data_IF_856221025574
#
_entry.id   IF_856221025574
#
_cell.length_a   1.000
_cell.length_b   1.000
_cell.length_c   1.000
_cell.angle_alpha   90.00
_cell.angle_beta   90.00
_cell.angle_gamma   90.00
#
_symmetry.space_group_name_H-M   'P 1'
#
loop_
_entity.id
_entity.type
_entity.pdbx_description
1 polymer ?
#
# COMPACT_ATOMS: atom_id res chain seq x y z
N UNK A 1 -8.04 -39.25 50.90
CA UNK A 1 -7.84 -40.50 49.92
C UNK A 1 -6.84 -40.98 48.90
N UNK A 2 -5.84 -41.24 49.08
CA UNK A 2 -5.18 -41.85 48.30
C UNK A 2 -4.90 -41.15 46.91
N UNK A 3 -3.79 -40.53 46.02
CA UNK A 3 -2.50 -41.01 45.82
C UNK A 3 -2.49 -41.52 44.29
N UNK A 4 -1.73 -41.41 43.52
CA UNK A 4 -0.04 -41.16 43.63
C UNK A 4 0.39 -41.39 42.32
N UNK A 5 1.35 -40.30 42.53
CA UNK A 5 2.86 -40.63 41.07
C UNK A 5 2.78 -40.95 40.14
N UNK A 6 3.02 -39.78 39.08
CA UNK A 6 4.78 -39.36 38.99
C UNK A 6 5.73 -40.54 37.77
N UNK A 7 5.68 -39.88 37.03
CA UNK A 7 7.49 -40.23 36.59
C UNK A 7 8.16 -39.02 35.63
N UNK A 8 8.99 -38.32 35.94
CA UNK A 8 10.25 -37.73 35.02
C UNK A 8 10.85 -38.98 34.40
N UNK A 9 11.17 -39.00 33.50
CA UNK A 9 12.45 -39.00 32.64
C UNK A 9 12.51 -38.26 31.10
N UNK A 10 13.35 -38.10 30.61
CA UNK A 10 14.70 -38.02 30.36
C UNK A 10 15.49 -37.07 29.13
N UNK A 11 15.70 -36.48 29.36
CA UNK A 11 17.08 -35.82 28.23
C UNK A 11 17.81 -36.56 27.75
N UNK A 12 18.33 -36.73 26.33
CA UNK A 12 18.90 -37.30 25.63
C UNK A 12 19.25 -36.32 24.90
N UNK A 13 20.61 -36.10 25.16
CA UNK A 13 22.08 -35.01 24.04
C UNK A 13 22.08 -35.87 22.79
N UNK A 14 21.99 -36.00 21.80
CA UNK A 14 23.05 -36.46 20.96
C UNK A 14 23.84 -35.65 20.03
N UNK A 15 24.77 -35.06 20.39
CA UNK A 15 25.98 -34.93 19.48
C UNK A 15 26.57 -36.13 19.16
N UNK A 16 26.64 -35.81 17.51
CA UNK A 16 27.60 -36.69 16.82
C UNK A 16 28.25 -36.18 15.79
N UNK A 17 29.84 -36.28 16.26
CA UNK A 17 31.22 -35.73 16.11
C UNK A 17 30.93 -35.82 14.11
N UNK A 18 31.78 -35.13 14.19
CA UNK A 18 32.30 -35.43 12.33
C UNK A 18 34.15 -36.52 12.75
N UNK A 19 34.46 -37.02 12.08
CA UNK A 19 35.46 -38.08 11.57
C UNK A 19 35.51 -38.87 10.29
N UNK A 20 36.13 -37.74 9.83
CA UNK A 20 37.63 -38.08 8.27
C UNK A 20 37.67 -39.63 8.05
N UNK A 21 37.85 -39.76 6.87
CA UNK A 21 38.30 -40.69 5.88
C UNK A 21 39.16 -40.65 4.80
N UNK A 22 40.07 -40.46 4.82
CA UNK A 22 40.60 -40.13 3.29
C UNK A 22 41.15 -41.47 3.50
N UNK A 23 40.77 -41.81 1.94
CA UNK A 23 41.56 -42.98 1.10
C UNK A 23 41.61 -42.83 -0.37
N UNK A 24 42.99 -42.61 -1.06
CA UNK A 24 43.55 -42.75 -2.42
C UNK A 24 42.79 -43.93 -2.48
N UNK A 25 42.78 -43.69 -4.21
CA UNK A 25 42.65 -45.00 -5.07
C UNK A 25 42.60 -44.61 -6.54
N UNK A 26 43.77 -44.54 -6.98
CA UNK A 26 44.05 -44.14 -8.35
C UNK A 26 43.68 -45.56 -9.46
N UNK A 27 42.96 -44.97 -10.67
CA UNK A 27 42.45 -46.02 -11.76
C UNK A 27 41.86 -45.09 -13.16
N UNK A 28 42.71 -44.50 -13.73
CA UNK A 28 42.36 -43.71 -15.35
C UNK A 28 41.58 -44.60 -16.07
N UNK A 29 40.49 -43.92 -16.81
CA UNK A 29 40.28 -43.87 -18.01
C UNK A 29 39.58 -42.47 -18.54
N UNK A 30 39.78 -41.99 -19.35
CA UNK A 30 39.85 -40.62 -20.41
C UNK A 30 37.90 -41.37 -20.07
N UNK A 31 37.17 -40.61 -20.10
CA UNK A 31 35.62 -39.88 -21.04
C UNK A 31 36.07 -37.86 -20.44
N UNK A 32 35.45 -37.61 -21.32
CA UNK A 32 35.53 -36.03 -21.76
C UNK A 32 34.13 -36.48 -21.40
N UNK A 33 33.84 -35.71 -20.13
CA UNK A 33 32.33 -35.40 -19.83
C UNK A 33 32.64 -33.90 -19.73
N UNK A 34 31.65 -33.04 -20.56
CA UNK A 34 31.61 -31.54 -20.23
C UNK A 34 31.65 -32.02 -19.09
N UNK A 35 31.77 -31.25 -18.07
CA UNK A 35 31.18 -30.29 -16.53
C UNK A 35 30.21 -29.56 -16.83
N UNK A 36 29.17 -30.06 -17.63
CA UNK A 36 27.86 -29.35 -16.62
C UNK A 36 28.06 -28.72 -15.46
N UNK A 37 28.99 -27.26 -15.33
CA UNK A 37 28.33 -26.73 -14.28
C UNK A 37 26.75 -26.19 -13.60
N UNK A 38 26.33 -27.62 -12.81
CA UNK A 38 25.28 -27.18 -11.97
C UNK A 38 25.42 -26.14 -11.52
N UNK A 39 25.22 -24.51 -11.65
CA UNK A 39 25.05 -23.88 -11.00
C UNK A 39 23.74 -24.04 -10.18
N UNK A 40 24.41 -23.72 -9.00
CA UNK A 40 23.08 -24.00 -7.52
C UNK A 40 21.95 -22.36 -8.14
N UNK A 41 20.77 -23.24 -7.96
CA UNK A 41 19.51 -22.15 -8.45
C UNK A 41 19.53 -21.18 -7.15
N UNK A 42 19.58 -19.96 -7.45
CA UNK A 42 19.77 -18.79 -6.89
C UNK A 42 18.24 -19.01 -5.87
N UNK A 43 18.14 -18.94 -4.70
CA UNK A 43 17.15 -18.52 -3.86
C UNK A 43 16.97 -17.17 -3.63
N UNK A 44 15.79 -16.61 -3.77
CA UNK A 44 15.16 -15.31 -3.14
C UNK A 44 14.69 -15.15 -2.23
N UNK A 45 14.90 -15.30 -0.66
CA UNK A 45 14.03 -15.18 0.52
C UNK A 45 12.96 -14.07 0.50
N UNK A 46 11.87 -14.45 0.48
CA UNK A 46 10.31 -13.67 0.67
C UNK A 46 9.80 -14.06 1.83
N UNK A 47 8.65 -12.92 2.65
CA UNK A 47 7.74 -13.36 3.19
C UNK A 47 6.62 -13.18 2.51
N UNK A 48 5.55 -13.87 2.57
CA UNK A 48 4.38 -13.65 1.65
C UNK A 48 3.18 -13.71 3.00
N UNK A 49 2.14 -13.25 2.95
CA UNK A 49 0.97 -13.19 3.93
C UNK A 49 -0.26 -14.21 3.79
N UNK A 50 -0.24 -14.77 4.36
CA UNK A 50 -1.98 -15.88 4.18
C UNK A 50 -2.99 -14.68 4.89
N UNK A 51 -4.02 -14.15 4.35
CA UNK A 51 -5.12 -13.52 5.20
C UNK A 51 -5.78 -14.57 5.90
N UNK A 52 -5.83 -14.15 7.08
CA UNK A 52 -6.31 -15.24 8.51
C UNK A 52 -7.97 -15.60 8.37
N UNK A 53 -8.17 -14.83 8.04
CA UNK A 53 -10.02 -14.46 7.69
C UNK A 53 -10.63 -15.38 6.85
N UNK A 54 -9.56 -15.40 5.54
CA UNK A 54 -10.31 -16.12 4.45
C UNK A 54 -9.41 -17.07 4.30
N UNK A 55 -7.91 -17.25 4.68
CA UNK A 55 -7.07 -18.16 4.20
C UNK A 55 -6.29 -18.07 3.00
N UNK A 56 -6.45 -16.75 1.95
CA UNK A 56 -6.16 -16.77 0.72
C UNK A 56 -4.65 -16.24 1.00
N UNK A 57 -3.90 -16.73 0.15
CA UNK A 57 -2.34 -16.64 0.12
C UNK A 57 -2.24 -15.26 -1.10
N UNK A 58 -1.27 -14.27 -0.45
CA UNK A 58 -1.62 -12.86 -1.27
C UNK A 58 -0.62 -13.38 -2.08
N UNK A 59 -0.32 -12.63 -3.25
CA UNK A 59 0.87 -12.99 -4.53
C UNK A 59 1.29 -14.40 -5.09
N UNK A 60 0.72 -15.92 -4.51
CA UNK A 60 0.65 -16.79 -4.91
C UNK A 60 0.83 -16.68 -6.32
N UNK A 61 0.11 -16.24 -7.38
CA UNK A 61 -0.12 -16.63 -8.71
C UNK A 61 1.08 -16.03 -9.45
N UNK A 62 1.72 -14.54 -8.97
CA UNK A 62 2.77 -14.17 -9.09
C UNK A 62 4.23 -15.11 -9.16
N UNK A 63 4.15 -15.50 -7.63
CA UNK A 63 5.20 -16.15 -7.04
C UNK A 63 5.61 -17.66 -8.18
N UNK A 64 4.17 -18.04 -8.13
CA UNK A 64 4.23 -19.58 -8.91
C UNK A 64 4.48 -19.03 -10.26
N UNK A 65 3.85 -17.88 -10.98
CA UNK A 65 4.99 -17.59 -12.34
C UNK A 65 6.05 -17.27 -12.51
N UNK A 66 6.52 -16.76 -11.58
CA UNK A 66 7.96 -16.28 -11.38
C UNK A 66 8.86 -17.94 -11.38
N UNK A 67 8.60 -18.20 -10.57
CA UNK A 67 9.38 -19.66 -10.40
C UNK A 67 9.46 -20.70 -11.70
N UNK A 68 7.75 -20.62 -12.44
CA UNK A 68 7.97 -21.03 -13.65
C UNK A 68 8.71 -20.81 -14.61
N UNK A 69 8.84 -19.08 -14.74
CA UNK A 69 9.93 -18.49 -16.22
C UNK A 69 10.91 -18.52 -15.57
N UNK A 70 11.63 -18.97 -14.53
CA UNK A 70 12.71 -18.77 -14.24
C UNK A 70 13.71 -19.95 -13.70
N UNK A 71 12.83 -20.84 -13.41
CA UNK A 71 12.98 -22.80 -13.51
C UNK A 71 14.57 -23.00 -13.50
N UNK A 72 14.96 -23.44 -12.25
CA UNK A 72 16.98 -23.80 -13.31
C UNK A 72 17.59 -22.72 -12.81
N UNK A 73 17.76 -21.16 -12.78
CA UNK A 73 18.58 -20.40 -12.57
C UNK A 73 17.95 -19.28 -11.00
N UNK A 74 16.41 -19.01 -10.96
CA UNK A 74 16.54 -18.34 -9.86
C UNK A 74 15.07 -19.47 -9.35
N UNK A 75 14.97 -18.72 -7.82
CA UNK A 75 13.57 -19.50 -7.40
C UNK A 75 13.17 -18.40 -6.23
N UNK A 76 12.14 -17.78 -6.03
CA UNK A 76 11.43 -17.35 -4.93
C UNK A 76 11.02 -18.05 -4.10
N UNK A 77 12.05 -18.27 -2.89
CA UNK A 77 11.81 -18.80 -1.81
C UNK A 77 10.82 -18.00 -0.52
N UNK A 78 10.02 -18.57 -0.71
CA UNK A 78 8.25 -18.28 -0.18
C UNK A 78 8.07 -18.74 1.35
N UNK A 79 8.53 -17.62 2.33
CA UNK A 79 7.77 -18.34 3.16
C UNK A 79 6.54 -17.90 3.88
N UNK A 80 5.42 -18.37 3.93
CA UNK A 80 3.81 -18.35 3.87
C UNK A 80 3.85 -18.03 5.60
N UNK A 81 3.07 -17.01 6.30
CA UNK A 81 2.66 -16.55 7.46
C UNK A 81 1.22 -15.78 7.32
N UNK A 82 0.89 -16.50 8.14
CA UNK A 82 -0.68 -16.34 8.80
C UNK A 82 -0.44 -14.98 9.17
N UNK A 83 -0.74 -13.71 8.81
CA UNK A 83 -0.73 -12.49 9.36
C UNK A 83 -1.33 -11.25 8.60
N UNK A 84 -1.42 -10.41 9.47
CA UNK A 84 -2.36 -9.61 8.91
C UNK A 84 -1.19 -8.70 8.24
N UNK A 85 -1.87 -7.78 7.27
CA UNK A 85 -0.65 -6.70 6.66
C UNK A 85 0.17 -6.28 7.69
N UNK A 86 -0.92 -5.42 9.10
CA UNK A 86 0.15 -4.57 10.18
C UNK A 86 0.51 -5.76 10.69
N UNK A 87 0.45 -6.54 11.32
CA UNK A 87 1.32 -7.75 11.74
C UNK A 87 2.55 -8.03 11.01
N UNK A 88 2.27 -8.43 9.62
CA UNK A 88 3.70 -8.28 8.81
C UNK A 88 4.95 -7.28 8.99
N UNK A 89 4.07 -5.96 9.13
CA UNK A 89 4.85 -4.32 8.91
C UNK A 89 5.33 -4.58 10.12
N UNK A 90 4.57 -5.00 11.30
CA UNK A 90 5.42 -4.63 12.98
C UNK A 90 6.67 -5.80 13.04
N UNK A 91 6.50 -6.59 12.07
CA UNK A 91 7.61 -8.30 11.59
C UNK A 91 8.50 -7.49 11.16
N UNK A 92 8.64 -6.67 9.83
CA UNK A 92 9.77 -5.93 9.74
C UNK A 92 10.40 -5.53 10.26
N UNK A 93 10.03 -4.51 11.40
CA UNK A 93 10.56 -3.48 12.22
C UNK A 93 11.64 -4.43 13.54
N UNK A 94 11.08 -5.61 13.33
CA UNK A 94 11.63 -6.43 14.66
C UNK A 94 12.65 -7.70 13.74
N UNK A 95 12.36 -7.68 12.64
CA UNK A 95 13.56 -8.23 11.84
C UNK A 95 15.08 -7.44 11.07
N UNK A 96 14.84 -6.05 11.05
CA UNK A 96 15.35 -5.31 10.58
C UNK A 96 16.35 -5.57 12.10
N UNK A 97 16.17 -4.89 13.26
CA UNK A 97 16.66 -5.21 14.50
C UNK A 97 17.41 -6.51 14.85
N UNK A 98 16.97 -7.75 14.12
CA UNK A 98 17.52 -8.52 14.49
C UNK A 98 18.80 -9.15 13.26
N UNK A 99 18.52 -8.47 12.00
CA UNK A 99 19.21 -9.03 10.78
C UNK A 99 18.70 -10.33 10.28
N UNK A 100 17.54 -9.71 10.30
CA UNK A 100 16.76 -11.39 9.49
C UNK A 100 15.89 -11.30 8.69
N UNK A 101 15.83 -9.85 7.75
CA UNK A 101 14.65 -9.35 6.75
C UNK A 101 15.42 -10.18 5.56
N UNK A 102 13.97 -10.89 5.07
CA UNK A 102 14.56 -11.80 4.10
C UNK A 102 14.45 -10.21 2.59
N UNK A 103 15.26 -11.33 1.63
CA UNK A 103 15.86 -10.73 0.41
C UNK A 103 15.05 -9.32 -0.08
N UNK A 104 13.71 -9.80 -0.01
CA UNK A 104 12.36 -8.63 -0.72
C UNK A 104 11.27 -8.57 0.58
N UNK A 105 11.37 -7.14 0.63
CA UNK A 105 10.21 -7.05 1.42
C UNK A 105 9.29 -5.76 0.69
N UNK A 106 8.01 -5.55 1.31
CA UNK A 106 6.88 -5.21 0.42
C UNK A 106 6.85 -4.46 1.79
N UNK A 107 5.18 -3.01 1.23
CA UNK A 107 4.81 -2.15 2.35
C UNK A 107 5.71 -1.34 3.43
N UNK A 108 6.76 -1.52 3.03
CA UNK A 108 8.13 -0.97 3.81
C UNK A 108 7.35 0.51 3.63
N UNK A 109 7.03 1.42 2.67
CA UNK A 109 6.68 2.69 2.62
C UNK A 109 5.54 3.28 3.27
N UNK A 110 4.70 2.41 3.29
CA UNK A 110 3.07 2.71 4.32
C UNK A 110 3.67 3.00 5.99
N UNK A 111 5.44 2.64 5.61
CA UNK A 111 5.42 3.16 7.64
C UNK A 111 6.84 4.03 7.20
N UNK A 112 5.93 5.51 6.96
CA UNK A 112 7.40 6.41 6.45
C UNK A 112 8.61 6.71 7.31
N UNK A 113 8.96 6.29 8.47
CA UNK A 113 9.86 6.79 9.22
C UNK A 113 10.78 5.21 9.52
N UNK A 114 10.05 4.29 9.13
CA UNK A 114 10.91 2.36 8.97
C UNK A 114 11.41 2.74 7.64
N UNK A 115 10.45 3.41 6.46
CA UNK A 115 11.75 3.46 5.24
C UNK A 115 12.83 4.42 5.30
N UNK A 116 12.33 5.43 5.43
CA UNK A 116 13.19 6.74 5.84
C UNK A 116 14.91 6.11 6.58
N UNK A 117 14.56 5.59 7.48
CA UNK A 117 15.38 4.86 8.39
C UNK A 117 16.37 4.00 7.63
N UNK A 118 15.61 2.73 6.96
CA UNK A 118 16.13 1.72 6.20
C UNK A 118 17.03 2.44 4.72
N UNK A 119 16.84 3.52 4.26
CA UNK A 119 17.05 4.20 3.32
C UNK A 119 18.47 5.32 3.70
N UNK A 120 17.97 5.65 5.10
CA UNK A 120 19.43 6.00 5.76
C UNK A 120 20.07 5.64 6.05
N UNK A 121 20.14 4.37 6.65
CA UNK A 121 20.94 3.24 7.05
C UNK A 121 22.13 2.31 5.83
N UNK A 122 21.31 3.21 4.43
CA UNK A 122 21.80 1.97 3.57
C UNK A 122 21.36 0.53 3.47
N UNK A 123 20.22 0.72 4.30
CA UNK A 123 19.38 -1.14 4.24
C UNK A 123 18.90 -1.75 3.04
N UNK A 124 18.63 -0.49 2.01
CA UNK A 124 18.15 -1.03 0.72
C UNK A 124 18.95 -0.73 -0.64
N UNK A 125 18.76 -1.50 -1.50
CA UNK A 125 19.57 -1.41 -2.36
C UNK A 125 18.72 -0.13 -3.75
N UNK A 126 19.78 0.49 -4.19
CA UNK A 126 19.67 1.27 -5.01
C UNK A 126 19.17 1.29 -6.24
N UNK A 127 18.14 0.75 -6.58
CA UNK A 127 17.82 0.30 -7.88
C UNK A 127 18.00 1.32 -9.22
N UNK A 128 18.29 2.59 -8.86
CA UNK A 128 18.47 3.62 -10.10
C UNK A 128 19.84 3.04 -10.90
N UNK A 129 20.45 2.51 -10.87
CA UNK A 129 21.60 1.90 -11.84
C UNK A 129 20.95 0.86 -12.61
N UNK A 130 20.18 -0.11 -12.16
CA UNK A 130 19.27 -0.83 -12.81
C UNK A 130 18.13 -0.61 -13.72
N UNK A 131 17.52 0.05 -13.48
CA UNK A 131 16.69 1.01 -14.07
C UNK A 131 17.58 1.48 -15.58
N UNK A 132 18.03 2.78 -15.11
CA UNK A 132 19.36 3.40 -15.85
C UNK A 132 19.70 1.92 -17.22
N UNK A 133 20.51 0.96 -16.72
CA UNK A 133 20.51 0.19 -17.70
C UNK A 133 19.78 -0.85 -18.11
N UNK A 134 18.63 -1.24 -18.28
CA UNK A 134 17.32 -1.82 -18.64
C UNK A 134 16.37 -0.59 -19.13
N UNK A 135 16.48 -0.19 -20.92
CA UNK A 135 15.54 0.80 -21.06
C UNK A 135 14.62 0.09 -21.42
N UNK A 136 14.09 -1.35 -21.23
CA UNK A 136 12.91 -1.70 -21.43
C UNK A 136 12.06 -2.18 -20.39
N UNK A 137 13.08 -2.12 -19.16
CA UNK A 137 12.05 -2.25 -17.62
C UNK A 137 11.76 -0.35 -17.57
N UNK A 138 12.13 -0.19 -17.69
CA UNK A 138 11.84 1.63 -18.04
C UNK A 138 10.93 2.23 -18.70
N UNK A 139 10.72 1.96 -19.89
CA UNK A 139 9.64 1.98 -20.69
C UNK A 139 8.06 1.40 -20.16
N UNK A 140 8.49 0.51 -19.63
CA UNK A 140 7.10 -0.67 -19.13
C UNK A 140 6.57 0.30 -17.91
N UNK A 141 7.52 1.27 -17.71
CA UNK A 141 6.77 2.04 -16.05
C UNK A 141 6.17 3.46 -16.18
N UNK A 142 5.13 3.75 -15.82
CA UNK A 142 4.43 5.20 -16.21
C UNK A 142 5.14 5.73 -15.15
N UNK A 143 5.46 7.02 -16.19
CA UNK A 143 5.89 8.34 -15.30
C UNK A 143 5.69 8.72 -14.41
N UNK A 144 4.24 9.01 -13.43
CA UNK A 144 3.79 9.10 -12.03
C UNK A 144 4.40 7.85 -11.44
N UNK A 145 4.18 6.14 -11.32
CA UNK A 145 4.75 5.33 -11.03
C UNK A 145 6.11 5.54 -10.02
N UNK A 146 7.15 6.20 -11.73
CA UNK A 146 9.03 6.21 -10.94
C UNK A 146 8.84 7.17 -10.03
N UNK A 147 8.07 8.47 -10.62
CA UNK A 147 7.76 9.36 -9.84
C UNK A 147 7.42 9.14 -8.11
N UNK A 148 6.23 8.35 -7.83
CA UNK A 148 6.03 8.02 -6.79
C UNK A 148 6.91 6.55 -5.93
N UNK A 149 7.75 5.90 -6.73
CA UNK A 149 8.95 5.30 -6.09
C UNK A 149 10.47 6.15 -6.19
N UNK A 150 10.68 7.45 -6.55
CA UNK A 150 11.89 7.98 -6.58
C UNK A 150 11.79 8.72 -4.85
N UNK A 151 12.85 8.41 -4.47
CA UNK A 151 13.32 8.85 -2.60
C UNK A 151 13.59 10.39 -3.21
N UNK A 152 13.58 11.50 -2.00
CA UNK A 152 14.08 12.77 -1.57
C UNK A 152 15.21 12.99 -2.57
N UNK A 153 16.40 12.00 -2.18
CA UNK A 153 17.59 11.97 -2.78
C UNK A 153 17.77 11.65 -4.45
N UNK A 154 17.17 11.95 -5.02
CA UNK A 154 16.41 11.44 -6.23
C UNK A 154 16.66 10.04 -6.77
N UNK A 155 16.92 9.24 -5.84
CA UNK A 155 17.31 7.70 -6.00
C UNK A 155 16.24 7.24 -5.82
N UNK A 156 16.07 5.34 -6.74
CA UNK A 156 14.71 4.80 -6.70
C UNK A 156 15.05 3.49 -5.63
N UNK A 157 14.85 3.49 -4.71
CA UNK A 157 14.51 1.92 -3.22
C UNK A 157 13.72 1.20 -3.90
N UNK A 158 12.34 2.06 -4.30
CA UNK A 158 11.14 0.88 -4.65
C UNK A 158 11.22 0.23 -5.74
N UNK A 159 11.00 -0.92 -5.72
CA UNK A 159 10.62 -1.17 -7.09
C UNK A 159 8.97 -1.47 -8.02
N UNK A 160 9.43 -0.37 -8.85
CA UNK A 160 8.03 0.27 -9.56
C UNK A 160 7.35 -1.02 -10.30
N UNK A 161 5.82 -0.84 -9.98
CA UNK A 161 5.46 -1.57 -11.06
C UNK A 161 5.20 -0.99 -12.75
N UNK A 162 4.67 -1.28 -13.38
CA UNK A 162 3.79 -0.84 -14.65
C UNK A 162 2.94 0.68 -14.77
N UNK A 163 1.76 0.05 -14.04
CA UNK A 163 1.36 0.94 -13.47
C UNK A 163 0.36 1.71 -12.45
N UNK A 164 0.18 2.65 -12.07
CA UNK A 164 -0.55 3.11 -10.78
C UNK A 164 -1.97 2.54 -10.67
N UNK A 165 -2.59 2.38 -11.97
CA UNK A 165 -3.71 2.48 -12.23
C UNK A 165 -4.67 1.30 -11.42
N UNK A 166 -3.87 0.08 -11.65
CA UNK A 166 -4.70 -1.13 -10.84
C UNK A 166 -5.24 -0.79 -9.34
N UNK A 167 -4.44 0.16 -8.65
CA UNK A 167 -4.77 0.04 -7.37
C UNK A 167 -5.03 1.77 -6.99
N UNK A 168 -5.75 2.43 -7.81
CA UNK A 168 -5.94 3.70 -7.18
C UNK A 168 -7.05 3.73 -6.37
N UNK A 169 -7.74 4.39 -5.69
CA UNK A 169 -8.71 5.34 -4.93
C UNK A 169 -9.54 5.76 -5.65
N UNK A 170 -10.73 6.31 -5.29
CA UNK A 170 -11.69 7.33 -5.71
C UNK A 170 -12.82 7.47 -4.47
N UNK A 171 -13.89 7.76 -5.02
CA UNK A 171 -15.34 7.41 -4.32
C UNK A 171 -16.04 6.68 -4.78
N UNK A 172 -16.53 5.84 -4.04
CA UNK A 172 -17.61 4.83 -3.84
C UNK A 172 -19.27 5.48 -3.10
N UNK A 173 -19.99 5.61 -4.14
CA UNK A 173 -21.32 5.56 -3.43
C UNK A 173 -22.65 4.83 -4.15
N UNK A 174 -23.81 5.56 -3.50
CA UNK A 174 -24.86 4.46 -2.83
C UNK A 174 -25.91 5.80 -3.91
N UNK A 175 -26.29 4.75 -5.34
CA UNK A 175 -26.87 5.34 -6.50
C UNK A 175 -28.44 5.58 -5.56
N UNK A 176 -29.13 4.71 -4.66
CA UNK A 176 -30.44 4.85 -4.74
C UNK A 176 -30.33 6.50 -3.39
N UNK A 177 -29.28 6.22 -2.61
CA UNK A 177 -29.17 7.64 -1.35
C UNK A 177 -29.35 8.38 -2.25
N UNK A 178 -28.49 8.48 -3.47
CA UNK A 178 -28.21 9.99 -4.68
C UNK A 178 -29.47 10.49 -4.80
N UNK A 179 -30.24 8.73 -5.83
CA UNK A 179 -31.65 9.49 -6.24
C UNK A 179 -32.13 10.31 -5.42
N UNK A 180 -32.66 9.67 -4.17
CA UNK A 180 -33.45 10.21 -2.88
C UNK A 180 -33.07 11.56 -2.59
N UNK A 181 -31.86 11.90 -2.55
CA UNK A 181 -31.15 13.83 -2.44
C UNK A 181 -31.91 14.38 -3.49
N UNK A 182 -32.06 13.88 -5.04
CA UNK A 182 -32.32 14.37 -6.14
C UNK A 182 -30.34 15.06 -6.83
N UNK A 183 -30.05 14.02 -6.10
CA UNK A 183 -28.47 14.17 -7.22
C UNK A 183 -28.76 13.17 -8.67
N UNK A 184 -28.37 13.60 -9.64
CA UNK A 184 -28.63 12.55 -10.88
C UNK A 184 -26.87 12.35 -11.02
N UNK A 185 -25.68 12.64 -10.95
CA UNK A 185 -24.45 12.58 -11.30
C UNK A 185 -23.51 12.41 -10.16
N UNK A 186 -22.41 11.77 -9.99
CA UNK A 186 -21.30 12.31 -9.10
C UNK A 186 -20.73 13.59 -9.72
N UNK A 187 -20.63 14.35 -8.13
CA UNK A 187 -20.31 15.72 -8.66
C UNK A 187 -18.95 15.65 -9.47
N UNK A 188 -18.67 16.58 -10.59
CA UNK A 188 -17.36 17.20 -11.51
C UNK A 188 -16.65 17.71 -11.02
N UNK A 189 -16.77 18.68 -10.10
CA UNK A 189 -16.21 20.21 -9.25
C UNK A 189 -16.09 19.91 -7.28
N UNK A 190 -15.10 20.00 -6.45
CA UNK A 190 -15.14 20.10 -5.23
C UNK A 190 -16.35 21.52 -4.72
N UNK A 191 -16.73 22.28 -5.50
CA UNK A 191 -18.13 22.63 -4.97
C UNK A 191 -19.31 22.23 -5.49
N UNK A 192 -19.78 21.49 -6.63
CA UNK A 192 -20.63 20.68 -6.73
C UNK A 192 -20.43 19.50 -5.71
N UNK A 193 -19.09 19.21 -4.90
CA UNK A 193 -19.07 17.68 -4.23
C UNK A 193 -20.04 18.24 -3.00
N UNK A 194 -19.69 19.70 -2.69
CA UNK A 194 -20.37 19.99 -1.67
C UNK A 194 -21.56 20.20 -1.17
N UNK A 195 -21.87 20.99 -2.51
CA UNK A 195 -23.48 20.88 -2.50
C UNK A 195 -24.36 19.53 -2.86
N UNK A 196 -23.55 18.70 -3.68
CA UNK A 196 -24.00 17.53 -3.05
C UNK A 196 -23.81 16.70 -1.98
N UNK A 197 -23.27 16.82 -1.22
CA UNK A 197 -23.17 16.65 0.05
C UNK A 197 -24.53 17.72 1.48
N UNK A 198 -24.33 18.75 1.49
CA UNK A 198 -25.02 19.49 1.89
C UNK A 198 -27.15 18.88 1.39
N UNK A 199 -26.64 18.99 0.04
CA UNK A 199 -28.11 18.00 -0.08
C UNK A 199 -28.69 16.72 0.21
N UNK A 200 -27.95 16.25 0.68
CA UNK A 200 -27.84 14.78 1.12
C UNK A 200 -28.42 14.92 2.77
N UNK A 201 -27.71 16.19 3.01
CA UNK A 201 -27.56 16.00 4.43
C UNK A 201 -29.61 16.83 4.76
N UNK A 202 -29.44 17.68 3.80
CA UNK A 202 -31.07 18.39 3.54
C UNK A 202 -32.15 16.94 3.67
N UNK A 203 -31.53 16.10 3.22
CA UNK A 203 -32.66 14.77 3.22
C UNK A 203 -32.82 14.19 4.16
N UNK A 204 -31.74 13.98 5.62
CA UNK A 204 -31.34 13.31 6.59
C UNK A 204 -30.46 12.26 6.10
N UNK A 205 -29.50 11.97 4.85
CA UNK A 205 -28.81 11.57 4.56
C UNK A 205 -27.26 11.71 5.37
N UNK A 206 -26.43 11.10 5.07
CA UNK A 206 -25.58 11.18 5.95
C UNK A 206 -24.40 10.84 5.02
N UNK A 207 -23.54 12.24 4.37
CA UNK A 207 -22.85 12.11 3.00
C UNK A 207 -21.83 11.12 3.29
N UNK A 208 -20.83 10.82 4.10
CA UNK A 208 -19.58 10.41 4.02
C UNK A 208 -19.49 9.18 5.42
N UNK A 209 -19.02 8.05 4.92
CA UNK A 209 -18.51 7.29 5.35
C UNK A 209 -17.09 7.63 5.81
N UNK A 210 -16.17 7.85 7.41
CA UNK A 210 -15.16 8.42 7.43
C UNK A 210 -14.99 7.86 8.72
N UNK A 211 -13.64 7.84 9.34
CA UNK A 211 -13.00 7.02 10.25
C UNK A 211 -11.55 7.74 10.49
N UNK A 212 -11.06 7.56 11.41
CA UNK A 212 -9.59 8.47 12.30
C UNK A 212 -8.77 7.28 13.32
N UNK A 213 -9.64 6.19 13.77
CA UNK A 213 -8.73 5.38 14.12
C UNK A 213 -7.71 4.22 13.07
N UNK A 214 -6.56 4.00 13.05
CA UNK A 214 -5.71 3.57 12.57
C UNK A 214 -5.66 3.94 11.18
N UNK A 215 -4.94 5.57 11.08
CA UNK A 215 -4.13 6.35 10.63
C UNK A 215 -5.46 7.19 9.63
N UNK A 216 -6.63 7.40 10.01
CA UNK A 216 -7.61 7.98 9.11
C UNK A 216 -7.77 7.92 7.48
N UNK A 217 -7.71 7.32 6.72
CA UNK A 217 -6.80 7.03 5.49
C UNK A 217 -8.00 7.43 4.38
N UNK A 218 -9.23 6.94 5.13
CA UNK A 218 -10.99 7.68 4.02
C UNK A 218 -10.89 9.25 4.01
N UNK A 219 -10.86 9.82 5.11
CA UNK A 219 -10.39 11.47 5.01
C UNK A 219 -9.52 11.58 4.17
N UNK A 220 -8.45 11.10 4.56
CA UNK A 220 -6.96 11.03 3.74
C UNK A 220 -7.06 11.05 2.51
N UNK A 221 -7.55 10.01 1.82
CA UNK A 221 -7.63 10.43 0.16
C UNK A 221 -8.97 11.63 -0.12
N UNK A 222 -9.43 11.77 0.40
CA UNK A 222 -10.14 12.57 -0.31
C UNK A 222 -9.24 14.20 0.17
N UNK A 223 -8.98 14.50 0.90
CA UNK A 223 -8.25 15.43 1.53
C UNK A 223 -6.72 15.82 0.25
N UNK A 224 -5.98 14.48 -0.21
CA UNK A 224 -5.10 14.35 -0.71
C UNK A 224 -5.80 14.76 -2.06
N UNK A 225 -6.55 14.47 -3.15
CA UNK A 225 -7.79 14.65 -3.97
C UNK A 225 -7.82 16.15 -3.78
N UNK A 226 -8.23 16.97 -3.00
CA UNK A 226 -9.04 18.12 -2.46
C UNK A 226 -7.41 19.24 -2.53
N UNK A 227 -6.39 18.57 -2.02
CA UNK A 227 -5.29 19.92 -1.97
C UNK A 227 -4.54 19.75 -3.46
N UNK A 228 -4.33 18.18 -4.08
CA UNK A 228 -4.11 18.12 -5.02
C UNK A 228 -4.64 18.80 -6.44
N UNK A 229 -5.68 19.65 -6.46
CA UNK A 229 -6.34 20.08 -7.38
C UNK A 229 -5.88 21.22 -8.02
N UNK A 230 -4.88 22.11 -7.79
CA UNK A 230 -3.57 22.91 -8.47
C UNK A 230 -2.12 22.53 -8.33
N UNK A 231 -1.54 22.68 -8.66
CA UNK A 231 0.11 21.88 -9.13
C UNK A 231 0.57 22.33 -7.49
N UNK A 232 0.65 23.05 -7.08
CA UNK A 232 1.29 23.34 -5.61
C UNK A 232 0.89 22.46 -4.60
N UNK A 233 -0.15 22.00 -4.65
CA UNK A 233 -1.21 21.24 -3.96
C UNK A 233 -0.43 19.82 -3.73
N UNK A 234 -0.93 19.17 -5.54
CA UNK A 234 -0.04 18.09 -6.08
C UNK A 234 1.66 18.10 -5.60
N UNK A 235 2.24 18.62 -5.92
CA UNK A 235 3.51 18.87 -5.17
C UNK A 235 3.83 18.68 -3.65
N UNK A 236 3.06 19.57 -3.06
CA UNK A 236 2.96 19.29 -1.55
C UNK A 236 2.55 18.08 -0.66
N UNK A 237 1.21 17.21 -1.61
CA UNK A 237 1.12 16.09 -1.31
C UNK A 237 1.68 15.27 -1.60
N UNK A 238 3.17 15.34 -2.68
CA UNK A 238 3.82 14.64 -2.91
C UNK A 238 5.20 14.03 -2.11
N UNK A 239 5.50 15.33 -1.31
CA UNK A 239 6.73 15.23 -0.61
C UNK A 239 5.95 14.28 0.59
N UNK A 240 7.40 13.55 0.92
CA UNK A 240 7.45 12.35 2.17
C UNK A 240 7.33 13.02 3.64
N UNK A 241 8.06 14.44 3.58
CA UNK A 241 8.16 14.71 4.46
C UNK A 241 8.33 16.57 3.96
N UNK A 242 7.06 16.99 4.39
CA UNK A 242 6.95 18.39 4.05
C UNK A 242 8.15 19.23 5.35
N UNK A 243 8.79 20.51 4.75
CA UNK A 243 9.78 21.10 6.10
C UNK A 243 8.56 21.92 6.64
N UNK A 244 7.75 22.07 6.35
CA UNK A 244 6.16 22.13 7.61
C UNK A 244 4.91 22.85 6.58
N UNK A 245 4.05 22.63 7.75
CA UNK A 245 2.92 22.67 7.08
C UNK A 245 2.12 24.21 6.88
N UNK A 246 2.87 25.17 7.28
CA UNK A 246 2.11 26.62 7.58
C UNK A 246 2.70 27.21 5.93
N UNK A 247 1.74 26.55 4.95
CA UNK A 247 2.06 26.81 3.89
C UNK A 247 0.25 26.70 3.04
N UNK A 248 -0.30 27.34 2.18
CA UNK A 248 -1.38 27.33 1.32
C UNK A 248 -1.73 26.52 1.25
N UNK A 249 -0.72 24.89 0.82
CA UNK A 249 -1.55 23.41 0.41
C UNK A 249 -1.77 23.45 2.10
N UNK A 250 -1.24 23.18 3.09
CA UNK A 250 -0.89 22.86 4.70
C UNK A 250 -2.64 23.32 5.27
N UNK A 251 -2.77 24.53 4.61
CA UNK A 251 -4.49 25.51 5.27
C UNK A 251 -5.46 24.58 4.42
N UNK A 252 -5.24 24.42 2.86
CA UNK A 252 -6.21 24.01 2.56
C UNK A 252 -6.37 22.00 3.04
N UNK A 253 -5.12 22.09 3.35
CA UNK A 253 -5.63 20.18 4.06
C UNK A 253 -6.52 20.25 5.46
N UNK A 254 -5.90 21.76 6.36
CA UNK A 254 -6.78 21.87 7.90
C UNK A 254 -8.36 21.77 7.13
N UNK A 255 -8.37 22.86 6.41
CA UNK A 255 -9.99 23.70 5.90
C UNK A 255 -10.62 22.48 5.33
N UNK A 256 -10.18 21.36 4.69
CA UNK A 256 -10.65 20.42 3.64
C UNK A 256 -11.21 19.02 4.75
N UNK A 257 -10.10 18.88 5.73
CA UNK A 257 -10.71 17.85 6.97
C UNK A 257 -11.57 18.66 8.30
N UNK A 258 -11.26 20.04 8.41
CA UNK A 258 -12.51 20.21 8.95
C UNK A 258 -14.01 20.39 8.25
N UNK A 259 -14.40 20.38 7.07
CA UNK A 259 -15.32 20.46 6.37
C UNK A 259 -15.89 19.16 5.81
N UNK A 260 -14.65 18.05 5.56
CA UNK A 260 -15.72 16.59 5.55
C UNK A 260 -16.13 16.23 7.21
N UNK A 261 -15.30 16.71 8.28
CA UNK A 261 -15.96 15.87 8.96
C UNK A 261 -17.29 16.89 9.59
N UNK A 262 -17.54 17.74 8.98
CA UNK A 262 -19.22 18.20 9.10
C UNK A 262 -20.29 17.49 8.62
N UNK A 263 -19.33 16.20 7.47
CA UNK A 263 -20.66 15.54 6.73
C UNK A 263 -20.57 13.76 6.29
N UNK A 264 -19.60 14.11 7.86
CA UNK A 264 -19.76 12.77 8.69
C UNK A 264 -20.80 12.22 9.53
N UNK A 265 -20.94 10.37 9.84
CA UNK A 265 -21.15 10.16 11.07
C UNK A 265 -20.70 10.54 12.53
N UNK A 266 -21.74 10.95 13.27
CA UNK A 266 -21.03 11.09 14.67
C UNK A 266 -19.98 10.13 15.59
N UNK A 267 -20.28 8.86 15.04
CA UNK A 267 -18.85 8.41 15.81
C UNK A 267 -17.66 8.05 14.88
N UNK A 268 -17.73 8.66 13.62
CA UNK A 268 -16.34 9.11 12.85
C UNK A 268 -14.70 9.41 13.73
N UNK A 269 -14.88 10.40 14.75
CA UNK A 269 -13.91 10.89 15.32
C UNK A 269 -13.16 9.20 15.89
N UNK A 270 -14.17 8.49 16.10
CA UNK A 270 -13.37 7.68 17.34
C UNK A 270 -13.74 5.81 16.93
N UNK A 271 -13.58 5.57 16.05
CA UNK A 271 -13.73 4.45 15.14
C UNK A 271 -12.89 4.05 14.08
N UNK A 272 -12.80 2.73 13.72
CA UNK A 272 -11.55 2.26 12.63
C UNK A 272 -12.01 1.99 11.03
N UNK A 273 -12.03 1.43 10.41
CA UNK A 273 -12.41 1.97 8.99
C UNK A 273 -13.35 0.39 8.84
N UNK A 274 -13.16 -0.68 9.64
CA UNK A 274 -14.39 -1.67 9.42
C UNK A 274 -15.83 -1.00 9.82
N UNK A 275 -16.07 0.05 10.98
CA UNK A 275 -17.00 0.30 11.08
C UNK A 275 -17.54 1.62 10.09
N UNK A 276 -16.31 2.60 9.56
CA UNK A 276 -16.89 3.33 8.20
C UNK A 276 -17.35 2.28 7.17
N UNK A 277 -16.87 1.33 6.99
CA UNK A 277 -17.25 0.29 5.60
C UNK A 277 -18.81 0.01 6.04
N UNK A 278 -19.12 -0.70 7.36
CA UNK A 278 -20.26 -0.51 7.56
C UNK A 278 -21.42 0.31 7.60
N UNK A 279 -20.64 1.31 8.02
CA UNK A 279 -21.74 2.76 7.86
C UNK A 279 -22.03 2.92 6.43
N UNK A 280 -21.32 2.62 5.51
CA UNK A 280 -21.69 2.64 3.94
C UNK A 280 -22.47 1.05 3.53
N UNK A 281 -22.05 0.70 3.59
CA UNK A 281 -23.18 -0.49 3.48
C UNK A 281 -24.38 -1.07 4.01
N UNK A 282 -24.35 -0.59 4.89
CA UNK A 282 -26.48 -0.32 5.45
C UNK A 282 -26.62 0.60 5.38
N UNK A 283 -26.20 1.71 4.51
CA UNK A 283 -27.07 2.69 3.77
C UNK A 283 -27.03 3.78 4.81
N UNK A 284 -26.31 3.82 6.04
CA UNK A 284 -26.58 5.23 6.98
C UNK A 284 -25.52 6.22 5.96
N UNK A 285 -24.32 5.97 5.58
CA UNK A 285 -23.61 6.86 4.70
C UNK A 285 -24.12 6.60 3.03
N UNK A 286 -23.86 7.81 2.12
CA UNK A 286 -24.25 7.91 0.87
C UNK A 286 -22.78 7.60 0.38
N UNK A 287 -21.43 7.78 0.49
CA UNK A 287 -20.44 7.64 0.20
C UNK A 287 -19.26 7.20 1.06
N UNK A 288 -18.39 6.39 0.60
CA UNK A 288 -17.36 6.23 1.08
C UNK A 288 -15.93 6.11 -0.02
N UNK A 289 -14.96 6.96 0.45
CA UNK A 289 -13.63 6.91 -0.08
C UNK A 289 -12.83 5.47 0.07
N UNK A 290 -12.23 4.99 -1.15
CA UNK A 290 -11.75 3.95 -1.29
C UNK A 290 -11.03 3.52 -2.73
N UNK A 291 -10.24 2.47 -2.45
CA UNK A 291 -9.67 1.87 -4.02
C UNK A 291 -10.32 1.24 -4.24
N UNK A 292 -9.19 0.43 -5.58
CA UNK A 292 -10.06 -1.30 -6.05
C UNK A 292 -9.93 -2.09 -5.85
N UNK A 293 -9.34 -2.04 -4.44
CA UNK A 293 -9.41 -3.28 -3.54
C UNK A 293 -10.89 -3.55 -2.54
N UNK A 294 -12.05 -2.64 -3.03
CA UNK A 294 -13.07 -2.54 -2.56
C UNK A 294 -13.99 -3.62 -3.59
N UNK A 295 -13.62 -3.50 -4.79
CA UNK A 295 -14.68 -4.36 -5.31
C UNK A 295 -14.70 -5.32 -5.13
N UNK A 296 -13.76 -6.12 -5.05
CA UNK A 296 -13.90 -8.08 -4.52
C UNK A 296 -14.74 -8.21 -2.84
N UNK A 297 -14.48 -6.83 -2.69
CA UNK A 297 -15.56 -6.95 -0.97
C UNK A 297 -16.47 -6.28 -0.94
N UNK A 298 -17.29 -5.90 -2.01
CA UNK A 298 -18.65 -5.27 -1.99
C UNK A 298 -19.80 -6.68 -1.64
N UNK A 299 -20.36 -6.50 -0.49
CA UNK A 299 -21.08 -7.73 -0.39
C UNK A 299 -22.59 -8.12 -0.98
N UNK A 300 -22.80 -9.15 -0.97
CA UNK A 300 -24.20 -9.89 -2.30
C UNK A 300 -24.92 -8.71 -1.72
N UNK A 301 -25.57 -8.78 -3.28
CA UNK A 301 -26.85 -7.76 -3.22
C UNK A 301 -27.18 -5.97 -3.19
N UNK A 302 -25.75 -5.68 -2.88
CA UNK A 302 -25.21 -4.66 -2.94
C UNK A 302 -24.91 -3.76 -4.75
N UNK A 303 -23.88 -5.21 -5.43
CA UNK A 303 -23.40 -4.94 -6.81
C UNK A 303 -24.45 -4.38 -7.79
N UNK A 304 -25.17 -3.70 -7.61
CA UNK A 304 -26.28 -2.80 -8.13
C UNK A 304 -26.57 -1.53 -7.87
N UNK A 305 -26.26 -1.54 -6.48
CA UNK A 305 -26.21 -0.01 -5.66
C UNK A 305 -25.12 1.12 -5.81
N UNK A 306 -23.85 0.16 -5.44
CA UNK A 306 -22.79 1.05 -5.86
C UNK A 306 -22.32 1.33 -7.07
N UNK A 307 -22.11 2.25 -6.89
CA UNK A 307 -21.43 3.19 -7.75
C UNK A 307 -20.00 3.84 -7.79
N UNK A 308 -18.97 3.92 -8.71
CA UNK A 308 -17.69 4.27 -8.60
C UNK A 308 -17.59 5.78 -9.73
N UNK A 309 -16.93 6.37 -8.62
CA UNK A 309 -16.43 7.95 -9.62
C UNK A 309 -14.83 8.09 -8.89
N UNK A 310 -14.10 8.79 -10.07
CA UNK A 310 -12.95 9.47 -9.70
C UNK A 310 -13.59 10.66 -8.59
N UNK A 311 -12.44 11.02 -7.61
CA UNK A 311 -12.90 12.17 -7.14
C UNK A 311 -12.75 13.23 -8.12
N UNK A 312 -13.45 14.43 -7.30
CA UNK A 312 -13.83 16.11 -8.06
C UNK A 312 -12.27 16.41 -9.03
N UNK A 313 -12.37 17.17 -10.21
CA UNK A 313 -11.28 17.07 -10.87
C UNK A 313 -11.12 15.76 -12.18
N UNK A 314 -12.02 14.96 -12.16
CA UNK A 314 -11.03 13.90 -12.35
C UNK A 314 -9.71 13.05 -11.97
N UNK A 315 -9.44 13.49 -10.32
CA UNK A 315 -8.57 12.90 -10.07
C UNK A 315 -8.73 11.93 -9.40
N UNK A 316 -7.79 10.62 -9.15
CA UNK A 316 -7.59 9.67 -8.95
C UNK A 316 -6.49 9.44 -7.61
N UNK A 317 -6.40 8.59 -6.13
CA UNK A 317 -5.25 8.12 -5.45
C UNK A 317 -4.74 7.15 -6.10
N UNK A 318 -3.87 7.15 -5.64
CA UNK A 318 -2.26 5.64 -6.05
C UNK A 318 -2.69 5.28 -4.67
N UNK A 319 -2.62 4.08 -4.82
CA UNK A 319 -2.55 2.94 -3.48
C UNK A 319 -1.21 3.44 -3.27
N UNK A 320 -0.66 3.00 -1.84
CA UNK A 320 0.58 2.86 -1.04
C UNK A 320 1.31 1.45 -2.30
N UNK A 321 0.59 0.19 -1.92
CA UNK A 321 1.15 -0.87 -2.22
C UNK A 321 1.63 -0.99 -3.77
N UNK A 322 1.78 0.14 -4.82
CA UNK A 322 1.99 0.45 -5.76
C UNK A 322 3.52 0.60 -5.74
N UNK A 323 3.95 1.08 -4.63
CA UNK A 323 5.42 1.53 -4.81
C UNK A 323 5.80 0.88 -3.65
N UNK A 324 5.91 -0.39 -3.07
CA UNK A 324 5.89 -0.71 -1.64
C UNK A 324 7.35 -1.95 -1.32
N UNK A 325 8.18 -2.59 -2.99
CA UNK A 325 8.55 -3.44 -2.90
C UNK A 325 10.29 -2.87 -3.05
N UNK A 326 10.90 -3.61 -2.10
CA UNK A 326 12.40 -2.63 -1.93
C UNK A 326 13.21 -4.47 -2.22
N UNK A 327 14.57 -4.32 -2.48
CA UNK A 327 15.80 -5.46 -2.58
C UNK A 327 16.65 -4.57 -0.95
N UNK A 328 16.62 -5.86 -0.03
CA UNK A 328 17.61 -5.43 0.97
C UNK A 328 18.93 -5.49 0.85
N UNK A 329 19.95 -4.85 0.98
CA UNK A 329 21.15 -4.48 0.62
C UNK A 329 22.80 -5.42 1.47
N UNK A 330 21.89 -6.28 2.37
CA UNK A 330 23.00 -7.18 3.65
C UNK A 330 23.09 -8.11 2.29
N UNK A 331 22.45 -8.79 1.21
CA UNK A 331 22.68 -9.99 0.41
C UNK A 331 23.66 -9.98 -0.26
N UNK A 332 23.99 -11.04 -1.07
CA UNK A 332 25.28 -11.17 -1.82
C UNK A 332 24.78 -10.63 -3.17
N UNK A 333 25.30 -10.05 -4.07
CA UNK A 333 25.13 -9.49 -5.11
C UNK A 333 24.51 -10.61 -6.06
N UNK A 334 24.48 -11.40 -6.13
CA UNK A 334 23.88 -12.84 -7.20
C UNK A 334 22.52 -12.41 -5.88
N UNK A 335 22.18 -12.81 -4.91
CA UNK A 335 21.08 -12.74 -4.31
C UNK A 335 20.24 -11.05 -4.82
N UNK A 336 20.74 -10.12 -4.88
CA UNK A 336 20.15 -9.09 -4.97
C UNK A 336 19.94 -8.61 -6.65
N UNK A 337 21.00 -9.38 -7.24
CA UNK A 337 20.66 -9.57 -8.82
C UNK A 337 19.35 -10.23 -8.94
N UNK A 338 19.26 -11.61 -8.20
CA UNK A 338 18.31 -12.14 -8.70
C UNK A 338 17.04 -11.56 -8.05
N UNK A 339 16.71 -10.40 -7.27
CA UNK A 339 15.64 -9.85 -6.38
C UNK A 339 15.32 -9.26 -7.13
N UNK A 340 16.72 -8.50 -7.82
CA UNK A 340 16.30 -7.28 -8.83
C UNK A 340 15.24 -7.32 -10.02
N UNK A 341 15.36 -8.49 -10.79
CA UNK A 341 15.02 -9.88 -11.80
C UNK A 341 13.81 -10.00 -11.58
N UNK A 342 13.14 -10.55 -10.21
CA UNK A 342 11.71 -10.58 -9.72
C UNK A 342 11.20 -8.97 -9.24
N UNK A 343 11.52 -8.31 -9.44
CA UNK A 343 10.88 -6.76 -9.73
C UNK A 343 10.97 -6.60 -11.19
N UNK A 344 11.56 -6.89 -11.68
CA UNK A 344 11.64 -6.53 -12.95
C UNK A 344 9.85 -7.73 -13.69
N UNK A 345 10.36 -8.98 -13.52
CA UNK A 345 9.51 -9.87 -13.77
C UNK A 345 7.61 -9.30 -13.34
N UNK A 346 8.07 -8.38 -11.93
CA UNK A 346 6.57 -7.92 -11.48
C UNK A 346 6.32 -6.83 -12.32
N UNK A 347 7.08 -5.87 -12.57
CA UNK A 347 6.61 -4.81 -13.72
C UNK A 347 5.85 -5.60 -14.66
N UNK A 348 6.50 -6.13 -15.73
CA UNK A 348 6.55 -6.68 -16.86
C UNK A 348 4.89 -7.74 -16.71
N UNK A 349 4.53 -8.61 -15.34
CA UNK A 349 3.78 -9.12 -14.90
C UNK A 349 2.67 -8.22 -14.65
N UNK A 350 2.39 -6.87 -14.22
CA UNK A 350 1.25 -6.50 -13.69
C UNK A 350 1.40 -5.22 -15.40
N UNK A 351 2.00 -5.52 -15.91
CA UNK A 351 1.36 -4.76 -16.76
C UNK A 351 0.55 -5.53 -17.87
N UNK A 352 1.01 -6.89 -18.20
CA UNK A 352 0.04 -8.40 -18.50
C UNK A 352 -0.83 -8.37 -18.24
N UNK A 353 -1.34 -8.16 -16.33
CA UNK A 353 -2.36 -8.06 -15.99
C UNK A 353 -3.58 -6.84 -16.39
N UNK A 354 -2.79 -6.01 -16.38
CA UNK A 354 -3.26 -4.74 -16.54
C UNK A 354 -4.16 -4.79 -18.32
N UNK A 355 -3.15 -5.31 -19.14
CA UNK A 355 -3.29 -5.64 -20.87
C UNK A 355 -4.69 -6.59 -20.54
N UNK A 356 -4.82 -7.68 -19.71
CA UNK A 356 -5.70 -8.88 -19.60
C UNK A 356 -7.20 -7.74 -19.30
N UNK A 357 -6.91 -7.21 -17.95
CA UNK A 357 -8.13 -6.59 -17.64
C UNK A 357 -9.03 -5.74 -18.85
N UNK A 358 -8.30 -4.73 -19.35
CA UNK A 358 -8.21 -3.98 -19.83
C UNK A 358 -8.81 -4.18 -21.34
N UNK A 359 -8.96 -5.64 -21.31
CA UNK A 359 -9.51 -6.30 -22.91
C UNK A 359 -10.48 -7.17 -22.74
N UNK A 360 -10.89 -7.39 -21.20
CA UNK A 360 -12.38 -7.95 -20.56
C UNK A 360 -13.46 -7.67 -21.26
N UNK A 361 -14.67 -8.83 -21.91
CA UNK A 361 -15.64 -7.91 -21.64
C UNK A 361 -16.85 -7.44 -20.44
N UNK A 362 -16.98 -6.08 -20.63
CA UNK A 362 -17.45 -5.76 -18.98
C UNK A 362 -18.82 -5.12 -19.35
N UNK A 363 -19.26 -5.95 -20.43
CA UNK A 363 -20.62 -6.13 -20.56
C UNK A 363 -21.79 -6.63 -19.42
N UNK A 364 -21.40 -8.05 -19.37
CA UNK A 364 -21.63 -8.57 -18.11
C UNK A 364 -21.06 -8.29 -16.66
N UNK A 365 -20.24 -7.20 -16.60
CA UNK A 365 -19.61 -7.16 -15.07
C UNK A 365 -20.51 -5.83 -14.40
N UNK A 366 -20.39 -6.04 -13.33
CA UNK A 366 -20.57 -5.16 -11.97
C UNK A 366 -20.42 -4.02 -12.62
N UNK A 367 -21.27 -3.43 -12.71
CA UNK A 367 -21.64 -1.73 -12.85
C UNK A 367 -20.66 -0.88 -12.47
N UNK A 368 -19.67 -1.30 -11.21
CA UNK A 368 -19.08 -0.55 -10.63
C UNK A 368 -17.31 -0.90 -10.95
N UNK A 369 -17.13 -2.07 -11.64
CA UNK A 369 -16.31 -2.44 -12.45
C UNK A 369 -15.85 -0.83 -13.97
N UNK A 370 -17.32 -1.40 -14.06
CA UNK A 370 -17.30 -0.47 -15.46
C UNK A 370 -16.71 1.23 -15.52
N UNK A 371 -17.41 1.54 -14.04
CA UNK A 371 -17.72 2.82 -13.62
C UNK A 371 -16.31 3.13 -12.98
N UNK A 372 -15.03 2.37 -12.36
CA UNK A 372 -13.66 2.56 -12.40
C UNK A 372 -12.99 2.32 -13.49
N UNK A 373 -13.62 1.36 -14.36
CA UNK A 373 -12.38 1.39 -15.86
C UNK A 373 -12.57 2.65 -16.45
N UNK A 374 -14.18 3.66 -16.38
CA UNK A 374 -14.13 4.99 -16.84
C UNK A 374 -13.53 6.09 -16.48
N UNK A 375 -13.54 6.14 -14.88
CA UNK A 375 -13.32 7.26 -14.12
C UNK A 375 -11.50 6.62 -14.60
N UNK A 376 -10.98 5.98 -14.46
CA UNK A 376 -9.42 5.67 -14.51
C UNK A 376 -9.02 5.57 -15.94
N UNK A 377 -9.43 5.30 -16.76
CA UNK A 377 -9.37 5.72 -18.28
C UNK A 377 -10.06 7.29 -18.45
N UNK A 378 -10.34 8.10 -17.97
CA UNK A 378 -11.04 9.60 -17.83
C UNK A 378 -10.20 9.87 -17.31
N UNK A 379 -9.56 9.68 -15.79
CA UNK A 379 -8.50 10.39 -15.34
C UNK A 379 -7.82 11.44 -15.70
N UNK A 380 -7.89 12.60 -15.15
CA UNK A 380 -7.43 14.07 -15.25
C UNK A 380 -5.59 14.24 -14.71
N UNK A 381 -5.48 13.59 -13.66
CA UNK A 381 -3.84 12.94 -13.05
C UNK A 381 -4.44 11.99 -11.79
N UNK A 382 -3.19 11.23 -11.53
CA UNK A 382 -3.32 9.79 -9.91
C UNK A 382 -1.97 10.79 -9.41
N UNK A 383 -2.39 11.13 -8.60
CA UNK A 383 -1.76 11.80 -7.48
C UNK A 383 -1.61 10.57 -6.02
N UNK A 384 0.14 10.52 -5.84
CA UNK A 384 0.59 9.32 -5.23
C UNK A 384 -0.01 9.25 -3.89
N UNK A 385 -0.47 8.06 -3.00
CA UNK A 385 -0.85 8.18 -1.97
C UNK A 385 0.01 9.12 -0.73
N UNK A 386 -1.07 10.01 -0.62
CA UNK A 386 -0.87 10.35 0.98
C UNK A 386 0.15 9.91 1.91
N UNK A 387 0.06 8.68 2.42
CA UNK A 387 0.67 8.25 3.25
C UNK A 387 1.78 7.59 3.07
N UNK A 388 2.03 7.17 2.23
CA UNK A 388 3.98 7.27 2.17
C UNK A 388 4.29 8.38 2.31
N UNK A 389 3.91 9.96 2.32
CA UNK A 389 4.60 11.27 2.38
C UNK A 389 3.92 11.82 3.49
N UNK A 390 3.96 11.08 4.97
CA UNK A 390 3.40 11.56 5.91
C UNK A 390 4.13 10.88 7.38
N UNK A 391 4.97 11.66 7.95
CA UNK A 391 5.63 11.17 9.08
C UNK A 391 4.37 10.50 10.08
N UNK A 392 5.01 9.51 10.57
CA UNK A 392 4.18 8.73 11.94
C UNK A 392 3.42 9.00 12.94
N UNK A 393 3.95 10.32 13.43
CA UNK A 393 3.33 11.15 14.33
C UNK A 393 2.25 11.89 14.00
N UNK A 394 2.73 12.49 12.62
CA UNK A 394 1.15 13.10 12.22
C UNK A 394 -0.06 12.00 11.88
N UNK A 395 0.25 11.01 11.39
CA UNK A 395 -0.49 9.94 11.12
C UNK A 395 -1.11 9.22 11.69
N UNK A 396 -0.42 8.69 12.76
CA UNK A 396 -1.14 8.00 13.67
C UNK A 396 -1.25 8.59 15.72
N UNK A 397 -1.17 9.83 15.60
CA UNK A 397 -1.12 10.65 16.84
C UNK A 397 -1.80 11.89 16.69
N UNK A 398 -1.37 12.82 15.88
CA UNK A 398 -1.75 14.42 15.72
C UNK A 398 -2.98 14.39 15.01
N UNK A 399 -3.26 13.63 13.98
CA UNK A 399 -4.67 13.19 13.05
C UNK A 399 -5.80 13.26 14.19
N UNK A 400 -5.64 11.66 14.55
CA UNK A 400 -6.66 11.21 15.67
C UNK A 400 -6.57 12.80 16.75
N UNK A 401 -5.86 13.32 17.07
CA UNK A 401 -5.96 14.23 18.39
C UNK A 401 -6.67 15.22 17.47
N UNK A 402 -5.91 16.02 17.00
CA UNK A 402 -6.08 17.20 16.04
C UNK A 402 -7.35 17.25 15.32
N UNK A 403 -8.23 16.08 14.63
CA UNK A 403 -9.72 15.97 13.99
C UNK A 403 -10.42 16.53 15.30
N UNK A 404 -10.91 15.84 16.17
CA UNK A 404 -11.70 16.17 17.43
C UNK A 404 -11.91 17.67 17.68
N UNK A 405 -10.29 18.09 18.16
CA UNK A 405 -10.58 19.23 18.54
C UNK A 405 -11.04 20.36 17.44
N UNK A 406 -10.73 20.01 16.05
CA UNK A 406 -11.13 20.91 14.78
C UNK A 406 -12.78 20.96 14.64
N UNK A 407 -12.83 20.23 14.86
CA UNK A 407 -14.53 19.62 14.46
C UNK A 407 -15.25 20.03 15.66
N UNK A 408 -14.20 20.02 16.82
CA UNK A 408 -15.66 21.12 18.04
C UNK A 408 -14.98 22.42 17.97
N UNK A 409 -14.44 22.86 17.02
CA UNK A 409 -14.10 24.42 17.23
C UNK A 409 -12.95 25.24 18.33
N UNK A 410 -12.52 23.83 18.98
CA UNK A 410 -11.30 24.01 19.89
C UNK A 410 -10.26 24.85 19.44
N UNK A 411 -9.58 24.40 18.19
CA UNK A 411 -8.58 24.91 17.36
C UNK A 411 -9.20 25.34 16.25
N UNK A 412 -8.55 26.21 15.35
CA UNK A 412 -8.63 26.47 13.86
C UNK A 412 -7.87 25.66 13.22
N UNK A 413 -7.72 26.24 11.78
CA UNK A 413 -6.67 25.42 10.73
C UNK A 413 -5.30 26.29 11.13
N UNK A 414 -5.13 27.33 11.74
CA UNK A 414 -3.59 27.57 12.16
C UNK A 414 -3.51 26.66 13.14
N UNK A 415 -4.20 26.73 14.20
CA UNK A 415 -4.08 25.34 15.12
C UNK A 415 -3.78 23.78 14.70
N UNK A 416 -4.08 23.51 13.72
CA UNK A 416 -4.53 22.51 12.84
C UNK A 416 -2.66 22.44 12.21
N UNK A 417 -2.29 23.48 11.76
CA UNK A 417 -0.85 23.63 10.96
C UNK A 417 -0.10 23.54 11.79
N UNK A 418 -0.05 24.15 13.16
CA UNK A 418 0.70 24.36 14.53
C UNK A 418 1.24 22.76 14.99
N UNK A 419 -0.16 21.57 15.23
CA UNK A 419 0.35 20.77 15.88
C UNK A 419 0.78 19.73 14.50
N UNK A 420 0.59 19.85 13.44
CA UNK A 420 1.14 19.16 12.44
C UNK A 420 2.55 19.62 11.98
N UNK A 421 3.09 21.02 12.35
CA UNK A 421 4.44 21.32 12.49
C UNK A 421 5.11 20.66 13.48
N UNK A 422 4.43 21.13 14.76
CA UNK A 422 5.02 20.51 15.87
C UNK A 422 5.50 18.81 16.00
N UNK A 423 4.30 17.83 15.21
CA UNK A 423 4.41 16.90 14.91
C UNK A 423 6.31 16.16 13.90
N UNK A 424 6.57 17.05 13.18
CA UNK A 424 8.14 17.29 12.27
C UNK A 424 8.96 16.94 13.05
N UNK A 425 8.33 17.91 14.07
CA UNK A 425 9.67 18.38 15.58
C UNK A 425 9.93 16.88 16.11
N UNK A 426 8.94 16.47 16.93
CA UNK A 426 9.07 15.09 17.21
C UNK A 426 9.48 14.07 16.36
N UNK A 427 8.89 13.99 15.16
CA UNK A 427 9.63 12.91 14.36
C UNK A 427 10.96 12.95 14.23
N UNK A 428 11.57 14.33 13.86
CA UNK A 428 13.00 14.41 13.71
C UNK A 428 13.83 14.51 15.13
N UNK A 429 13.47 14.46 16.03
CA UNK A 429 13.88 14.40 17.18
C UNK A 429 14.14 12.77 18.24
N UNK A 430 13.06 11.94 17.60
CA UNK A 430 13.46 10.58 17.28
C UNK A 430 13.79 9.53 16.31
N UNK A 431 15.24 10.19 15.33
CA UNK A 431 15.69 9.70 14.56
C UNK A 431 17.15 9.60 15.11
#
# INVERSE_FOLDING_TARGET
MKNKKGKRTLALLLAVAMAGGLLTGCGGKNNNKTEEESTEEVRIPIIFTVDPTTGKKNNQELADAFNRAYEGKYYLDVQWVLETEEEYRQNLKRMNVTGTLPAIIYDVCTVPSFYQMMVEEGRLTDLTPYLEEDEKWMAEIEPAVLKGCTYEDGKVYLGPISTAAFTCAGMYYNEELFTQAGVDSFPATWEEFYACCDKLKEKGITPLALHTEGTGWTPMLIATAAVAEDPEGADFMHRMLPESYDNPSGYKLAATLQKLFTYTTEDALHVDYDVAYSNFFSGKAAMLANGYWLIDQIPDGWEDKVRFAAFPQRTMVASPETFGWAVVSTYSDEVKEAAVEFLKFRTHYNKQEKEAFFTQDFEEAPKVLSDYMEAFTGAAQIVPNYQVKWNSILQEETIGEALPLLKEGKIDTEGFVKMADESIKEYEAEQ
#
